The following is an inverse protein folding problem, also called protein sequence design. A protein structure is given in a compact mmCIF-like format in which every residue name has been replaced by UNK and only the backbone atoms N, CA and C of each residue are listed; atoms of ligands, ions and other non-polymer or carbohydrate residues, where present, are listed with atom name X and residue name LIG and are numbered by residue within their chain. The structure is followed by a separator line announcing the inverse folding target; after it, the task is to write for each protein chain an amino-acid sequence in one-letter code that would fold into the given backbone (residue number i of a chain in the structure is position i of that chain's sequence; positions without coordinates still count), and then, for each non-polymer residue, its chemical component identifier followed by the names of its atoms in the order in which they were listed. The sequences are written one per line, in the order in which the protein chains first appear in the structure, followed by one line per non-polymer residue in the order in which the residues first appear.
data_IF_770126672555
#
_entry.id   IF_770126672555
#
_cell.length_a   1.000
_cell.length_b   1.000
_cell.length_c   1.000
_cell.angle_alpha   90.00
_cell.angle_beta   90.00
_cell.angle_gamma   90.00
#
_symmetry.space_group_name_H-M   'P 1'
#
loop_
_entity.id
_entity.type
_entity.pdbx_description
1 polymer ?
#
# COMPACT_ATOMS: atom_id res chain seq x y z
N UNK A 1 -17.91 15.03 -1.97
CA UNK A 1 -15.92 15.16 -1.04
C UNK A 1 -16.10 13.87 -0.17
N UNK A 2 -14.86 13.24 -0.38
CA UNK A 2 -14.59 11.99 0.13
C UNK A 2 -13.67 12.65 1.42
N UNK A 3 -14.21 12.48 2.60
CA UNK A 3 -13.93 13.56 3.44
C UNK A 3 -12.23 12.70 4.29
N UNK A 4 -11.13 14.04 4.24
CA UNK A 4 -9.82 13.89 5.07
C UNK A 4 -9.59 12.71 5.84
N UNK A 5 -10.57 12.69 6.67
CA UNK A 5 -10.54 11.62 8.35
C UNK A 5 -10.56 9.94 7.90
N UNK A 6 -11.29 9.85 6.80
CA UNK A 6 -11.21 8.82 5.61
C UNK A 6 -10.08 8.25 5.15
N UNK A 7 -9.02 9.14 4.41
CA UNK A 7 -7.74 9.20 4.30
C UNK A 7 -6.46 8.85 5.46
N UNK A 8 -7.14 9.75 6.67
CA UNK A 8 -6.34 9.21 7.92
C UNK A 8 -6.50 7.88 8.48
N UNK A 9 -7.58 7.01 8.12
CA UNK A 9 -7.78 5.82 8.42
C UNK A 9 -7.19 4.82 7.76
N UNK A 10 -7.44 5.03 6.42
CA UNK A 10 -6.59 3.69 5.65
C UNK A 10 -4.55 3.49 5.84
N UNK A 11 -4.71 2.42 7.18
CA UNK A 11 -3.66 1.89 7.76
C UNK A 11 -3.40 0.46 6.47
N UNK A 12 -2.08 0.36 7.04
CA UNK A 12 -1.56 -0.60 6.11
C UNK A 12 -2.22 -2.14 6.91
N UNK A 13 -2.92 -2.66 5.74
CA UNK A 13 -3.41 -4.10 6.71
C UNK A 13 -2.39 -5.22 6.74
N UNK A 14 -1.31 -5.36 6.22
CA UNK A 14 -0.11 -5.74 6.85
C UNK A 14 0.49 -6.04 8.10
N UNK A 15 0.22 -4.90 8.60
CA UNK A 15 0.86 -4.37 9.87
C UNK A 15 -0.13 -4.60 11.32
N UNK A 16 -0.20 -5.26 12.48
CA UNK A 16 -1.03 -5.37 13.24
C UNK A 16 -1.28 -4.02 14.23
N UNK A 17 -0.34 -2.68 13.82
CA UNK A 17 -0.09 -1.55 14.44
C UNK A 17 -1.28 -0.60 13.45
N UNK A 18 -1.20 -0.84 12.24
CA UNK A 18 -2.58 -0.22 11.11
C UNK A 18 -1.62 1.00 11.14
N UNK A 19 -0.35 0.93 10.35
CA UNK A 19 0.34 3.05 10.79
C UNK A 19 -0.42 3.40 9.41
N UNK A 20 -0.01 4.85 9.05
CA UNK A 20 -0.51 5.44 8.20
C UNK A 20 0.25 4.48 6.91
N UNK A 21 -0.37 4.56 5.59
CA UNK A 21 0.32 4.64 4.10
C UNK A 21 -0.18 6.15 3.46
N UNK A 22 1.38 6.26 2.64
CA UNK A 22 1.32 7.40 2.17
C UNK A 22 0.75 6.99 0.36
N UNK A 23 0.28 8.45 -0.26
CA UNK A 23 0.34 8.05 -1.84
C UNK A 23 1.56 8.30 -2.21
N UNK A 24 2.08 7.59 -3.12
CA UNK A 24 3.22 8.15 -3.70
C UNK A 24 3.00 7.02 -5.54
N UNK A 25 3.01 8.20 -6.27
CA UNK A 25 2.11 7.74 -7.51
C UNK A 25 1.37 7.38 -8.08
N UNK A 26 0.96 5.82 -8.07
CA UNK A 26 -0.18 5.24 -8.36
C UNK A 26 0.22 4.48 -7.33
N UNK A 27 0.69 4.20 -6.15
CA UNK A 27 0.73 3.30 -4.89
C UNK A 27 0.35 3.66 -4.00
N UNK A 28 -0.05 3.45 -2.96
CA UNK A 28 0.29 3.50 -1.07
C UNK A 28 1.14 2.54 -0.83
N UNK A 29 1.97 3.40 -0.13
CA UNK A 29 3.13 3.27 0.30
C UNK A 29 3.32 3.07 2.25
N UNK A 30 3.34 2.00 2.78
CA UNK A 30 3.53 2.08 4.12
C UNK A 30 4.67 2.66 4.88
N UNK A 31 4.73 3.28 5.89
CA UNK A 31 5.83 4.49 6.31
C UNK A 31 6.47 3.38 7.36
N UNK A 32 5.86 2.33 7.81
CA UNK A 32 7.09 1.52 8.85
C UNK A 32 7.34 -0.11 8.12
N UNK A 33 6.06 -0.75 7.17
CA UNK A 33 6.60 -1.51 6.41
C UNK A 33 7.53 -1.78 4.68
N UNK A 34 6.85 -0.61 4.65
CA UNK A 34 7.80 0.32 3.03
C UNK A 34 6.84 -1.19 2.07
N UNK A 35 5.55 -1.78 2.31
CA UNK A 35 4.78 -2.35 1.22
C UNK A 35 3.86 -1.12 0.36
N UNK A 36 4.40 -1.48 -0.53
CA UNK A 36 3.28 -0.60 -1.86
C UNK A 36 2.05 -1.54 -2.44
N UNK A 37 0.76 -1.17 -2.08
CA UNK A 37 -0.08 -1.21 -2.52
C UNK A 37 -0.02 -0.58 -3.75
N UNK A 38 -1.30 -1.24 -5.19
CA UNK A 38 -1.09 -0.55 -6.36
C UNK A 38 -2.60 -0.34 -6.23
N UNK A 39 -2.91 0.85 -7.09
CA UNK A 39 -3.83 1.39 -7.04
C UNK A 39 -4.23 1.03 -8.39
N UNK A 40 -4.88 0.31 -8.84
CA UNK A 40 -5.91 0.38 -10.11
C UNK A 40 -7.31 1.14 -10.57
N UNK A 41 -7.58 1.85 -11.58
CA UNK A 41 -8.74 2.20 -12.22
C UNK A 41 -9.22 3.22 -11.08
N UNK A 42 -7.97 3.61 -10.15
CA UNK A 42 -8.00 4.87 -9.04
C UNK A 42 -8.83 3.95 -8.08
N UNK A 43 -8.71 2.34 -7.55
CA UNK A 43 -9.15 1.88 -6.61
C UNK A 43 -7.89 1.31 -6.23
N UNK A 44 -7.64 1.72 -4.75
CA UNK A 44 -6.31 1.29 -4.24
C UNK A 44 -6.65 -0.49 -3.71
N UNK A 45 -5.97 -1.39 -4.27
CA UNK A 45 -6.00 -2.83 -3.82
C UNK A 45 -5.20 -2.84 -3.08
N UNK A 46 -5.60 -2.53 -1.91
CA UNK A 46 -4.93 -3.06 -0.16
C UNK A 46 -5.22 -4.34 -0.05
N UNK A 47 -4.46 -5.08 -1.65
CA UNK A 47 -4.30 -6.60 -0.47
C UNK A 47 -2.74 -6.86 -0.36
N UNK A 48 -2.51 -7.90 0.73
CA UNK A 48 -1.39 -8.10 1.39
C UNK A 48 -0.50 -8.69 0.50
N UNK A 49 -1.17 -9.81 -0.77
CA UNK A 49 -0.85 -10.56 -1.72
C UNK A 49 -0.31 -9.89 -2.78
N UNK A 50 -0.85 -8.78 -2.92
CA UNK A 50 -0.72 -7.88 -4.43
C UNK A 50 0.15 -6.91 -3.92
N UNK A 51 0.70 -6.85 -2.46
CA UNK A 51 1.81 -5.73 -2.20
C UNK A 51 2.98 -6.01 -2.35
N UNK A 52 4.04 -5.19 -2.84
CA UNK A 52 5.00 -5.21 -3.52
C UNK A 52 6.19 -4.40 -2.42
N UNK A 53 7.36 -4.86 -2.02
CA UNK A 53 7.84 -3.90 -0.92
C UNK A 53 9.25 -3.18 -1.42
N UNK A 54 9.18 -1.96 -1.97
CA UNK A 54 10.01 -1.30 -2.14
C UNK A 54 11.81 -1.49 -2.64
N UNK A 55 12.08 -2.66 -2.04
CA UNK A 55 13.38 -3.02 -1.47
C UNK A 55 13.73 -4.24 -2.54
N UNK A 56 12.69 -5.08 -3.09
CA UNK A 56 12.93 -6.04 -4.44
C UNK A 56 12.35 -6.14 -5.86
N UNK A 57 13.36 -4.91 -6.23
CA UNK A 57 13.12 -5.63 -7.63
C UNK A 57 14.50 -6.41 -7.86
N UNK A 58 14.16 -7.39 -7.32
CA UNK A 58 15.21 -8.75 -7.48
C UNK A 58 14.80 -10.53 -7.61
N UNK A 59 13.30 -10.69 -6.97
CA UNK A 59 12.89 -11.87 -6.23
C UNK A 59 11.63 -12.18 -6.73
N UNK A 60 10.82 -13.28 -7.18
CA UNK A 60 9.83 -13.33 -7.86
C UNK A 60 8.87 -13.33 -8.88
N UNK A 61 9.41 -13.00 -9.81
CA UNK A 61 9.07 -13.22 -11.21
C UNK A 61 9.27 -14.65 -11.42
N UNK A 62 8.22 -15.62 -10.66
CA UNK A 62 8.76 -17.11 -10.85
C UNK A 62 7.64 -17.72 -11.84
N UNK A 63 7.41 -18.19 -12.85
CA UNK A 63 6.37 -18.73 -13.42
C UNK A 63 5.74 -19.85 -12.51
#
# INVERSE_FOLDING_TARGET
MIDEKLLEILACPACDTRPPVRLKEDRLVCTECRRAYPIREGIPIMLVDEAVIEEEESASAAP
#
